data_IF_160356106025
#
_entry.id   IF_160356106025
#
_cell.length_a   1.000
_cell.length_b   1.000
_cell.length_c   1.000
_cell.angle_alpha   90.00
_cell.angle_beta   90.00
_cell.angle_gamma   90.00
#
_symmetry.space_group_name_H-M   'P 1'
#
loop_
_entity.id
_entity.type
_entity.pdbx_description
1 polymer ?
#
# COMPACT_ATOMS: atom_id res chain seq x y z
N UNK A 1 23.02 -19.73 2.22
CA UNK A 1 24.40 -19.25 2.87
C UNK A 1 24.54 -18.48 4.10
N UNK A 2 25.53 -19.11 5.32
CA UNK A 2 25.29 -18.31 6.05
C UNK A 2 26.49 -17.44 6.73
N UNK A 3 26.20 -16.23 7.29
CA UNK A 3 26.97 -15.59 7.06
C UNK A 3 27.77 -15.31 8.70
N UNK A 4 29.33 -15.11 9.15
CA UNK A 4 29.69 -14.73 10.24
C UNK A 4 29.63 -12.93 9.99
N UNK A 5 29.75 -12.95 10.90
CA UNK A 5 30.38 -11.37 11.58
C UNK A 5 31.89 -11.45 11.93
N UNK A 6 32.99 -11.30 11.55
CA UNK A 6 34.13 -11.53 11.86
C UNK A 6 35.16 -10.45 12.71
N UNK A 7 34.13 -9.26 12.21
CA UNK A 7 35.07 -7.74 12.60
C UNK A 7 34.19 -6.98 12.76
N UNK A 8 34.21 -6.31 13.46
CA UNK A 8 32.97 -4.95 13.90
C UNK A 8 34.38 -3.35 14.08
N UNK A 9 34.45 -2.57 13.02
CA UNK A 9 35.25 -1.21 13.47
C UNK A 9 34.16 -0.11 13.22
N UNK A 10 34.97 1.19 13.85
CA UNK A 10 34.15 2.42 13.70
C UNK A 10 35.13 3.59 13.27
N UNK A 11 34.59 4.60 12.69
CA UNK A 11 35.78 5.15 12.48
C UNK A 11 35.72 6.94 13.34
N UNK A 12 35.29 6.71 14.45
CA UNK A 12 35.45 7.97 15.37
C UNK A 12 34.63 7.07 16.81
N UNK A 13 34.38 8.24 17.85
CA UNK A 13 33.73 7.67 19.28
C UNK A 13 34.30 6.98 20.08
N UNK A 14 33.38 6.46 20.79
CA UNK A 14 33.87 5.44 21.89
C UNK A 14 35.05 4.13 21.14
N UNK A 15 34.72 3.66 20.11
CA UNK A 15 35.12 2.28 19.54
C UNK A 15 36.39 2.76 18.83
N UNK A 16 36.65 3.64 18.36
CA UNK A 16 37.58 4.08 17.26
C UNK A 16 39.06 3.21 17.26
N UNK A 17 39.62 3.41 18.20
CA UNK A 17 40.70 2.74 18.79
C UNK A 17 40.84 1.39 19.52
N UNK A 18 39.34 0.47 19.09
CA UNK A 18 38.77 -0.79 19.13
C UNK A 18 38.32 -2.01 18.57
N UNK A 19 38.82 -1.92 17.29
CA UNK A 19 38.28 -2.81 16.37
C UNK A 19 38.46 -4.39 17.17
N UNK A 20 37.08 -4.67 17.02
CA UNK A 20 36.38 -6.00 17.86
C UNK A 20 36.67 -7.29 16.78
N UNK A 21 37.23 -8.18 16.87
CA UNK A 21 37.47 -9.44 15.81
C UNK A 21 36.35 -10.55 16.68
N UNK A 22 36.04 -11.25 16.02
CA UNK A 22 34.81 -12.41 16.51
C UNK A 22 35.23 -13.43 15.98
N UNK A 23 35.10 -14.53 16.64
CA UNK A 23 35.25 -16.08 16.39
C UNK A 23 34.07 -16.28 15.52
N UNK A 24 33.60 -17.29 15.02
CA UNK A 24 32.40 -17.70 14.02
C UNK A 24 31.48 -18.54 15.21
N UNK A 25 32.10 -19.15 16.32
CA UNK A 25 31.19 -19.57 16.93
C UNK A 25 30.65 -18.58 18.35
N UNK A 26 30.77 -19.36 19.02
CA UNK A 26 30.31 -18.25 20.50
C UNK A 26 31.39 -17.34 21.20
N UNK A 27 31.35 -15.93 21.04
CA UNK A 27 32.01 -14.13 21.74
C UNK A 27 31.81 -14.41 22.96
N UNK A 28 31.81 -14.23 23.74
CA UNK A 28 31.57 -13.69 25.23
C UNK A 28 32.45 -12.47 25.59
N UNK A 29 31.73 -11.16 25.83
CA UNK A 29 32.12 -9.77 25.67
C UNK A 29 31.96 -9.69 27.58
N UNK A 30 33.32 -9.20 27.95
CA UNK A 30 33.29 -9.32 29.54
C UNK A 30 33.91 -8.07 29.76
N UNK A 31 33.69 -7.33 30.98
CA UNK A 31 34.19 -6.57 31.28
C UNK A 31 33.29 -5.63 32.11
N UNK A 32 34.36 -4.23 32.91
CA UNK A 32 33.22 -3.58 34.22
C UNK A 32 32.07 -2.64 33.85
N UNK A 33 31.00 -2.47 33.82
CA UNK A 33 29.94 -1.37 34.16
C UNK A 33 30.79 -0.15 33.55
N UNK A 34 29.81 0.30 32.33
CA UNK A 34 31.00 1.73 31.38
C UNK A 34 32.04 0.83 30.26
N UNK A 35 32.20 -0.26 30.27
CA UNK A 35 33.15 -0.65 29.57
C UNK A 35 32.65 -1.00 27.98
N UNK A 36 31.72 0.13 27.20
CA UNK A 36 31.03 -0.27 26.44
C UNK A 36 30.45 -1.62 25.57
N UNK A 37 30.18 -2.87 26.65
CA UNK A 37 29.96 -4.33 26.34
C UNK A 37 28.44 -3.79 25.50
N UNK A 38 27.82 -3.06 25.89
CA UNK A 38 26.26 -2.67 25.49
C UNK A 38 26.50 -1.84 24.17
N UNK A 39 27.16 -1.09 24.14
CA UNK A 39 27.70 0.01 23.03
C UNK A 39 28.38 -1.29 21.60
N UNK A 40 28.99 -2.12 21.41
CA UNK A 40 29.27 -3.42 20.59
C UNK A 40 28.07 -3.86 19.74
N UNK A 41 26.99 -3.98 21.08
CA UNK A 41 25.85 -5.15 20.65
C UNK A 41 25.06 -3.95 20.21
N UNK A 42 24.62 -3.03 20.51
CA UNK A 42 24.00 -1.82 19.89
C UNK A 42 24.89 -1.13 18.62
N UNK A 43 25.83 -1.53 18.18
CA UNK A 43 26.75 -0.78 16.69
C UNK A 43 26.00 -1.49 16.02
N UNK A 44 26.37 -3.32 16.41
CA UNK A 44 25.76 -3.95 15.38
C UNK A 44 24.19 -4.01 15.12
N UNK A 45 23.41 -3.80 16.06
CA UNK A 45 22.26 -3.49 15.68
C UNK A 45 21.84 -2.17 15.11
N UNK A 46 22.74 -1.21 15.03
CA UNK A 46 22.42 -0.35 14.26
C UNK A 46 23.16 -0.90 12.57
N UNK A 47 24.24 -1.30 12.45
CA UNK A 47 25.07 -1.60 11.46
C UNK A 47 23.72 -2.10 10.43
N UNK A 48 23.49 -3.80 11.00
CA UNK A 48 22.49 -4.02 10.28
C UNK A 48 20.90 -4.00 9.64
N UNK A 49 20.54 -2.89 10.79
CA UNK A 49 19.14 -2.57 10.69
C UNK A 49 18.06 -3.57 11.33
N UNK A 50 18.81 -4.01 12.11
CA UNK A 50 18.09 -5.70 12.71
C UNK A 50 16.50 -5.05 13.45
N UNK A 51 15.87 -4.13 14.15
CA UNK A 51 15.10 -3.65 14.96
C UNK A 51 14.95 -2.01 14.46
N UNK A 52 14.06 -1.65 13.04
CA UNK A 52 14.21 0.08 12.31
C UNK A 52 13.61 0.85 13.86
N UNK A 53 12.63 0.47 14.62
CA UNK A 53 11.88 0.83 15.39
C UNK A 53 13.09 1.23 16.52
N UNK A 54 13.57 0.49 17.01
CA UNK A 54 14.93 0.62 18.42
C UNK A 54 15.78 1.25 17.73
N UNK A 55 16.27 1.30 16.11
CA UNK A 55 17.46 1.66 15.89
C UNK A 55 17.16 3.07 15.19
N UNK A 56 15.55 3.53 14.90
CA UNK A 56 15.08 4.83 14.95
C UNK A 56 15.36 5.80 16.39
N UNK A 57 14.82 5.23 17.48
CA UNK A 57 14.97 5.81 18.75
C UNK A 57 16.62 6.07 18.89
N UNK A 58 17.64 5.34 18.82
CA UNK A 58 19.13 5.45 18.61
C UNK A 58 19.55 6.59 18.24
N UNK A 59 19.05 6.72 17.26
CA UNK A 59 19.25 8.18 15.73
C UNK A 59 18.68 9.24 16.46
N UNK A 60 18.11 9.23 17.61
CA UNK A 60 17.30 10.33 18.05
C UNK A 60 18.35 11.15 18.63
N UNK A 61 18.73 12.45 17.99
CA UNK A 61 19.46 13.39 18.91
C UNK A 61 19.12 13.37 20.65
N UNK A 62 20.01 13.31 21.61
CA UNK A 62 19.64 13.58 22.89
C UNK A 62 18.89 14.88 22.95
N UNK A 63 17.27 14.92 23.23
CA UNK A 63 16.62 16.04 23.88
C UNK A 63 17.07 16.71 24.74
N UNK A 64 17.77 17.78 25.16
CA UNK A 64 18.15 18.40 26.45
C UNK A 64 17.05 19.44 26.62
N UNK A 65 16.38 18.58 27.94
CA UNK A 65 15.00 18.90 28.58
C UNK A 65 14.44 18.14 28.97
N UNK A 66 15.09 17.49 30.14
CA UNK A 66 14.11 17.20 31.73
C UNK A 66 12.96 15.79 31.14
N UNK A 67 13.55 14.96 30.76
CA UNK A 67 12.86 13.62 30.86
C UNK A 67 13.65 12.08 30.57
N UNK A 68 13.20 10.83 31.74
CA UNK A 68 14.06 9.67 31.90
C UNK A 68 13.65 9.74 30.71
N UNK A 69 15.13 9.90 30.14
CA UNK A 69 16.14 9.36 29.18
C UNK A 69 16.08 8.01 28.70
N UNK A 70 14.89 7.17 27.79
CA UNK A 70 15.14 6.04 27.48
C UNK A 70 17.00 5.49 27.41
N UNK A 71 17.51 4.49 28.28
CA UNK A 71 18.39 4.45 28.11
C UNK A 71 19.81 3.79 26.96
N UNK A 72 18.87 4.20 25.43
CA UNK A 72 19.22 3.91 24.37
C UNK A 72 19.21 4.86 23.15
N UNK A 73 18.57 6.22 24.06
CA UNK A 73 18.55 7.52 22.74
C UNK A 73 19.26 8.03 22.60
N UNK A 74 19.38 8.30 21.61
CA UNK A 74 20.81 9.38 21.40
C UNK A 74 22.53 8.30 21.16
N UNK A 75 22.16 7.29 21.80
CA UNK A 75 23.57 6.09 21.79
C UNK A 75 23.95 6.40 20.53
N UNK A 76 24.01 6.07 19.64
CA UNK A 76 24.45 5.76 18.06
C UNK A 76 25.34 7.49 18.03
N UNK A 77 25.03 8.47 18.10
CA UNK A 77 25.13 9.98 17.96
C UNK A 77 26.42 9.75 19.45
N UNK A 78 26.22 9.86 20.52
CA UNK A 78 27.43 9.76 21.55
C UNK A 78 28.58 8.45 21.29
N UNK A 79 27.96 7.46 20.48
CA UNK A 79 29.14 6.79 20.32
C UNK A 79 29.79 6.69 19.30
N UNK A 80 29.31 7.08 18.10
CA UNK A 80 30.23 7.70 16.89
C UNK A 80 30.53 8.98 16.54
N UNK A 81 29.79 9.54 16.87
CA UNK A 81 29.49 11.18 16.57
C UNK A 81 29.29 11.34 15.36
N UNK A 82 30.08 11.82 14.03
CA UNK A 82 29.71 11.82 12.81
C UNK A 82 30.90 11.08 11.84
N UNK A 83 31.09 9.76 12.56
CA UNK A 83 31.44 8.68 12.40
C UNK A 83 30.78 7.50 11.38
N UNK A 84 31.46 6.39 11.19
CA UNK A 84 30.80 5.17 10.56
C UNK A 84 31.28 4.22 10.82
N UNK A 85 30.32 3.34 10.97
CA UNK A 85 30.48 1.90 11.62
C UNK A 85 30.33 0.77 10.80
N UNK A 86 31.46 -0.42 10.87
CA UNK A 86 31.45 -1.05 9.47
C UNK A 86 31.77 -2.37 10.04
N UNK A 87 30.91 -3.60 9.54
CA UNK A 87 31.47 -4.79 9.66
C UNK A 87 31.74 -5.59 8.33
N UNK A 88 32.79 -6.84 8.81
CA UNK A 88 33.11 -7.19 7.96
C UNK A 88 32.43 -8.80 8.13
N UNK A 89 31.86 -9.16 7.46
CA UNK A 89 31.07 -11.14 7.09
C UNK A 89 32.15 -11.44 6.37
N UNK A 90 31.99 -13.09 6.62
CA UNK A 90 32.52 -13.61 5.99
C UNK A 90 31.34 -15.19 5.77
N UNK A 91 31.49 -15.83 4.29
CA UNK A 91 30.87 -16.75 3.95
C UNK A 91 31.66 -17.90 5.06
N UNK A 92 30.37 -18.48 5.69
CA UNK A 92 30.37 -20.43 6.63
C UNK A 92 31.32 -21.24 5.60
N UNK A 93 31.05 -21.31 4.32
CA UNK A 93 31.23 -22.33 3.37
C UNK A 93 32.39 -21.79 1.90
N UNK A 94 32.78 -20.44 2.20
CA UNK A 94 33.65 -19.92 1.30
C UNK A 94 34.28 -18.98 2.36
N UNK A 95 35.53 -18.45 2.91
CA UNK A 95 35.91 -17.52 3.36
C UNK A 95 37.10 -16.77 2.44
N UNK A 96 36.67 -16.96 0.97
CA UNK A 96 36.72 -15.73 0.26
C UNK A 96 36.18 -15.07 -0.33
N UNK A 97 34.83 -15.33 -0.09
CA UNK A 97 33.43 -14.48 -0.28
C UNK A 97 33.14 -13.59 1.22
N UNK A 98 34.06 -12.30 1.32
CA UNK A 98 33.51 -11.41 2.34
C UNK A 98 32.72 -10.62 1.54
N UNK A 99 31.65 -10.20 2.69
CA UNK A 99 30.93 -8.74 2.57
C UNK A 99 31.38 -7.79 3.78
N UNK A 100 31.35 -6.49 3.24
CA UNK A 100 31.59 -5.79 4.08
C UNK A 100 29.86 -4.53 4.77
N UNK A 101 29.50 -4.42 5.67
CA UNK A 101 28.21 -3.73 5.72
C UNK A 101 28.74 -2.29 6.31
N UNK A 102 28.39 -1.45 5.67
CA UNK A 102 29.00 -0.30 6.63
C UNK A 102 28.06 0.85 6.81
N UNK A 103 27.52 1.61 7.64
CA UNK A 103 26.22 2.51 8.12
C UNK A 103 27.14 4.14 8.67
N UNK A 104 26.38 4.78 8.42
CA UNK A 104 26.50 6.65 9.32
C UNK A 104 25.32 6.65 9.72
N UNK A 105 25.37 7.28 10.68
CA UNK A 105 24.16 7.56 11.02
C UNK A 105 22.76 8.41 10.59
N UNK A 106 23.34 9.22 9.59
CA UNK A 106 22.35 9.52 8.17
C UNK A 106 21.97 9.13 7.35
N UNK A 107 22.42 7.89 7.02
CA UNK A 107 21.74 6.87 5.80
C UNK A 107 21.92 5.49 6.14
N UNK A 108 20.98 5.18 5.42
CA UNK A 108 20.64 3.32 5.12
C UNK A 108 22.07 2.39 5.51
N UNK A 109 21.82 1.52 5.73
CA UNK A 109 23.25 0.32 5.48
C UNK A 109 23.60 0.15 3.99
N UNK A 110 25.25 0.54 3.70
CA UNK A 110 25.27 -0.13 2.34
C UNK A 110 26.22 -1.05 2.80
N UNK A 111 25.63 -2.46 1.70
CA UNK A 111 27.03 -3.22 1.49
C UNK A 111 27.58 -3.60 0.25
N UNK A 112 29.11 -3.64 0.46
CA UNK A 112 29.75 -3.81 -0.53
C UNK A 112 30.72 -4.92 -0.85
N UNK A 113 30.62 -5.77 -1.71
CA UNK A 113 31.38 -6.88 -2.35
C UNK A 113 32.60 -6.64 -3.00
N UNK A 114 33.93 -6.92 -2.15
CA UNK A 114 34.88 -6.77 -3.59
C UNK A 114 35.17 -4.93 -3.70
N UNK A 115 35.07 -4.68 -2.55
CA UNK A 115 34.97 -2.66 -3.27
C UNK A 115 33.78 -2.46 -3.85
N UNK A 116 33.09 -3.27 -4.53
CA UNK A 116 31.49 -3.19 -5.49
C UNK A 116 30.43 -2.91 -4.61
N UNK A 117 29.73 -1.43 -4.36
CA UNK A 117 28.18 -1.68 -3.47
C UNK A 117 27.20 -2.46 -4.43
N UNK A 118 26.51 -3.31 -3.40
CA UNK A 118 25.90 -4.18 -3.89
C UNK A 118 24.07 -3.41 -3.42
N UNK A 119 23.12 -3.69 -4.46
CA UNK A 119 22.08 -2.83 -4.66
C UNK A 119 20.89 -3.43 -4.13
N UNK A 120 20.82 -4.68 -3.30
CA UNK A 120 19.96 -5.91 -3.19
C UNK A 120 20.80 -6.60 -2.16
N UNK A 121 20.83 -6.67 -1.18
CA UNK A 121 21.45 -7.69 -0.01
C UNK A 121 20.99 -7.63 1.37
N UNK A 122 19.45 -7.00 0.99
CA UNK A 122 18.78 -7.13 2.29
C UNK A 122 18.40 -8.81 2.99
N UNK A 123 18.51 -9.44 2.11
CA UNK A 123 18.29 -11.12 2.50
C UNK A 123 19.31 -11.08 3.75
N UNK A 124 20.67 -11.25 3.59
CA UNK A 124 22.32 -11.25 4.55
C UNK A 124 21.90 -10.63 6.00
N UNK A 125 21.21 -9.33 5.69
CA UNK A 125 21.18 -8.20 6.59
C UNK A 125 19.96 -8.59 7.77
N UNK A 126 18.94 -9.37 7.67
CA UNK A 126 17.76 -9.37 7.83
C UNK A 126 17.65 -10.35 8.83
N UNK A 127 19.01 -11.54 8.91
CA UNK A 127 19.35 -12.43 9.83
C UNK A 127 20.11 -12.43 11.10
N UNK A 128 19.77 -11.14 11.68
CA UNK A 128 20.55 -11.34 13.09
C UNK A 128 19.67 -10.51 13.84
N UNK A 129 19.52 -11.53 15.22
CA UNK A 129 18.69 -11.11 16.18
C UNK A 129 19.41 -10.51 17.31
N UNK A 130 19.22 -9.54 17.98
CA UNK A 130 19.59 -9.03 18.88
C UNK A 130 18.91 -9.11 20.06
N UNK A 131 18.94 -9.45 21.19
CA UNK A 131 18.13 -9.65 22.69
C UNK A 131 19.22 -8.73 23.51
N UNK A 132 18.67 -7.53 23.75
CA UNK A 132 18.99 -6.80 24.73
C UNK A 132 18.29 -6.96 26.27
N UNK A 133 18.90 -6.22 27.29
CA UNK A 133 18.56 -6.39 28.30
C UNK A 133 16.78 -5.97 28.92
N UNK A 134 16.38 -7.45 29.18
CA UNK A 134 15.42 -7.74 29.50
C UNK A 134 14.35 -7.65 28.59
N UNK A 135 15.42 -7.94 27.34
CA UNK A 135 13.93 -8.15 25.63
C UNK A 135 13.57 -9.83 26.04
N UNK A 136 14.03 -10.52 26.34
CA UNK A 136 13.48 -12.08 26.66
C UNK A 136 12.10 -11.96 27.68
N UNK A 137 12.44 -10.98 28.69
CA UNK A 137 11.18 -11.03 29.87
C UNK A 137 9.86 -10.63 28.69
N UNK A 138 9.93 -9.18 28.07
CA UNK A 138 9.02 -8.32 27.59
C UNK A 138 8.51 -9.68 26.44
N UNK A 139 9.32 -10.37 25.57
CA UNK A 139 9.00 -11.74 24.59
C UNK A 139 8.05 -12.67 25.50
N UNK A 140 8.13 -13.09 26.33
CA UNK A 140 7.55 -14.00 27.81
C UNK A 140 6.35 -13.30 28.07
N UNK A 141 6.40 -12.00 28.36
CA UNK A 141 5.08 -11.67 28.86
C UNK A 141 3.83 -11.19 27.59
N UNK A 142 4.45 -10.57 26.45
CA UNK A 142 3.92 -10.02 25.77
C UNK A 142 3.29 -11.17 24.29
N UNK A 143 2.14 -11.80 24.30
CA UNK A 143 1.55 -12.53 23.20
C UNK A 143 2.07 -12.08 21.80
N UNK A 144 2.20 -10.96 21.20
CA UNK A 144 2.22 -10.27 20.28
C UNK A 144 3.43 -10.75 19.73
N UNK A 145 4.25 -10.11 20.70
CA UNK A 145 6.17 -10.54 20.37
C UNK A 145 6.33 -11.70 20.25
N UNK A 146 5.58 -12.74 21.07
CA UNK A 146 5.83 -14.02 20.59
C UNK A 146 5.52 -14.81 19.67
N UNK A 147 4.25 -14.22 18.80
CA UNK A 147 3.68 -15.01 17.49
C UNK A 147 4.88 -13.78 16.55
N UNK A 148 5.19 -12.76 16.56
CA UNK A 148 6.35 -12.23 15.88
C UNK A 148 7.61 -12.59 15.90
N UNK A 149 8.08 -13.13 17.12
CA UNK A 149 9.28 -14.53 16.80
C UNK A 149 8.22 -15.37 15.87
N UNK A 150 7.87 -16.37 16.39
CA UNK A 150 7.10 -17.27 15.60
C UNK A 150 7.36 -17.38 13.95
N UNK A 151 6.40 -15.92 13.29
CA UNK A 151 6.42 -15.46 12.39
C UNK A 151 7.60 -15.62 11.15
N UNK A 152 8.84 -14.44 12.22
CA UNK A 152 9.69 -14.27 11.64
C UNK A 152 10.73 -14.87 10.71
N UNK A 153 10.61 -16.16 10.42
CA UNK A 153 11.14 -17.17 9.56
C UNK A 153 10.25 -16.98 8.38
N UNK A 154 9.32 -16.51 8.46
CA UNK A 154 8.50 -16.49 7.30
C UNK A 154 7.73 -15.52 6.87
N UNK A 155 8.45 -13.98 7.56
CA UNK A 155 7.84 -12.73 7.79
C UNK A 155 7.99 -12.59 6.30
N UNK A 156 8.31 -12.63 4.96
CA UNK A 156 7.88 -12.58 3.57
C UNK A 156 6.73 -12.93 3.06
N UNK A 157 6.93 -14.52 3.57
CA UNK A 157 5.47 -15.30 3.33
C UNK A 157 4.24 -14.72 4.01
N UNK A 158 4.34 -14.22 5.15
CA UNK A 158 3.28 -13.52 6.07
C UNK A 158 3.02 -12.21 5.32
N UNK A 159 4.09 -11.34 5.27
CA UNK A 159 3.72 -10.19 4.34
C UNK A 159 3.04 -10.07 3.10
N UNK A 160 3.47 -10.95 1.75
CA UNK A 160 2.98 -11.30 0.57
C UNK A 160 1.24 -12.09 0.68
N UNK A 161 0.94 -12.83 2.01
CA UNK A 161 -0.51 -13.10 2.59
C UNK A 161 -1.32 -12.18 2.89
N UNK A 162 -0.49 -11.13 3.38
CA UNK A 162 -1.15 -9.82 3.92
C UNK A 162 -1.53 -9.22 3.20
N UNK A 163 -1.03 -8.99 2.11
CA UNK A 163 -1.18 -8.32 0.90
C UNK A 163 -2.33 -8.61 -0.29
N UNK A 164 -1.98 -10.07 -0.12
CA UNK A 164 -3.15 -10.62 -0.62
C UNK A 164 -4.28 -11.02 0.08
N UNK A 165 -4.63 -10.67 1.02
CA UNK A 165 -6.05 -10.14 1.94
C UNK A 165 -6.35 -9.22 1.77
N UNK A 166 -5.78 -8.38 1.90
CA UNK A 166 -5.95 -6.88 1.42
C UNK A 166 -6.40 -6.18 0.22
N UNK A 167 -6.23 -7.35 -0.54
CA UNK A 167 -6.44 -6.92 -2.17
C UNK A 167 -7.84 -7.86 -2.21
N UNK A 168 -7.87 -9.10 -1.95
CA UNK A 168 -9.48 -9.62 -2.00
C UNK A 168 -10.62 -8.78 -1.04
N UNK A 169 -9.61 -8.35 -0.22
CA UNK A 169 -10.63 -7.72 0.84
C UNK A 169 -11.16 -6.51 0.17
N UNK A 170 -10.65 -6.06 -1.18
CA UNK A 170 -10.83 -4.61 -1.64
C UNK A 170 -11.98 -4.81 -2.49
N UNK A 171 -11.50 -6.14 -3.71
CA UNK A 171 -12.04 -6.96 -4.47
C UNK A 171 -13.52 -7.37 -4.04
N UNK A 172 -13.78 -7.51 -2.93
CA UNK A 172 -14.87 -8.41 -1.91
C UNK A 172 -15.91 -7.50 -1.77
N UNK A 173 -15.49 -6.03 -1.06
CA UNK A 173 -16.03 -4.60 -1.26
C UNK A 173 -16.40 -4.11 -2.32
N UNK A 174 -15.78 -4.01 -3.30
CA UNK A 174 -16.33 -3.69 -4.86
C UNK A 174 -16.96 -4.50 -5.28
N UNK A 175 -17.16 -5.91 -5.32
CA UNK A 175 -18.44 -6.69 -5.69
C UNK A 175 -19.49 -7.02 -5.01
N UNK A 176 -19.12 -6.15 -3.34
CA UNK A 176 -20.51 -6.26 -2.32
C UNK A 176 -20.99 -4.89 -2.93
N UNK A 177 -20.60 -3.90 -3.43
CA UNK A 177 -21.20 -2.25 -4.01
C UNK A 177 -22.16 -2.78 -5.40
N UNK A 178 -21.13 -3.57 -6.37
CA UNK A 178 -22.02 -4.06 -7.68
C UNK A 178 -23.51 -4.62 -7.33
N UNK A 179 -23.01 -5.56 -6.42
CA UNK A 179 -24.46 -6.42 -6.09
C UNK A 179 -25.22 -5.27 -5.73
N UNK A 180 -25.07 -4.51 -4.88
CA UNK A 180 -25.96 -3.51 -4.46
C UNK A 180 -26.99 -2.86 -5.28
N UNK A 181 -25.89 -2.54 -6.30
CA UNK A 181 -26.59 -1.65 -7.38
C UNK A 181 -27.32 -2.41 -8.22
N UNK A 182 -27.10 -3.54 -8.59
CA UNK A 182 -27.83 -4.33 -9.58
C UNK A 182 -28.73 -4.98 -9.08
N UNK A 183 -28.72 -5.37 -7.77
CA UNK A 183 -30.23 -5.85 -7.52
C UNK A 183 -31.64 -4.79 -7.38
N UNK A 184 -31.29 -3.87 -6.80
CA UNK A 184 -32.76 -2.73 -7.67
C UNK A 184 -32.99 -2.69 -9.16
N UNK A 185 -32.09 -2.66 -9.98
CA UNK A 185 -32.11 -3.02 -11.25
C UNK A 185 -32.93 -4.41 -11.97
N UNK A 186 -32.69 -5.38 -11.30
CA UNK A 186 -32.86 -6.69 -11.45
C UNK A 186 -34.53 -6.81 -10.61
N UNK A 187 -34.73 -5.88 -10.13
CA UNK A 187 -36.09 -5.87 -9.67
C UNK A 187 -37.43 -5.00 -10.20
N UNK A 188 -36.57 -3.93 -11.05
CA UNK A 188 -37.02 -2.80 -11.94
C UNK A 188 -37.14 -3.72 -13.06
N UNK A 189 -36.03 -4.35 -13.33
CA UNK A 189 -36.59 -5.14 -15.25
C UNK A 189 -37.24 -6.87 -14.81
N UNK A 190 -37.79 -6.94 -13.59
CA UNK A 190 -38.81 -8.32 -13.65
C UNK A 190 -39.77 -7.41 -13.49
N UNK A 191 -40.34 -6.53 -12.82
CA UNK A 191 -41.83 -5.93 -12.78
C UNK A 191 -41.96 -5.44 -14.14
N UNK A 192 -41.05 -4.69 -15.19
CA UNK A 192 -41.57 -4.72 -16.45
C UNK A 192 -41.73 -6.03 -17.21
N UNK A 193 -40.89 -6.90 -17.23
CA UNK A 193 -41.48 -8.20 -17.69
C UNK A 193 -42.93 -8.96 -17.28
N UNK A 194 -43.60 -8.82 -16.04
CA UNK A 194 -44.69 -8.97 -15.45
C UNK A 194 -45.75 -7.86 -15.88
N UNK A 195 -45.32 -6.49 -15.85
CA UNK A 195 -46.14 -5.86 -16.76
C UNK A 195 -46.47 -6.42 -18.46
N UNK A 196 -45.19 -6.29 -18.79
CA UNK A 196 -45.02 -6.88 -20.10
C UNK A 196 -46.53 -8.07 -20.50
N UNK A 197 -46.16 -8.99 -20.22
CA UNK A 197 -47.26 -10.40 -19.76
C UNK A 197 -48.16 -9.69 -19.57
N UNK A 198 -48.77 -9.13 -18.99
CA UNK A 198 -49.99 -8.63 -18.41
C UNK A 198 -50.95 -7.92 -20.06
N UNK A 199 -49.48 -6.65 -20.63
CA UNK A 199 -50.24 -6.46 -21.81
C UNK A 199 -50.55 -7.27 -23.05
N UNK A 200 -49.90 -8.47 -22.66
CA UNK A 200 -50.01 -9.82 -23.86
C UNK A 200 -51.06 -9.75 -23.83
N UNK A 201 -51.53 -10.39 -22.59
CA UNK A 201 -53.31 -10.99 -22.27
C UNK A 201 -54.27 -9.83 -22.72
N UNK A 202 -54.23 -8.63 -22.50
CA UNK A 202 -54.60 -7.69 -22.97
C UNK A 202 -55.15 -7.49 -23.99
N UNK A 203 -53.97 -7.80 -24.89
CA UNK A 203 -53.97 -7.45 -26.91
C UNK A 203 -54.67 -8.54 -26.89
N UNK A 204 -54.10 -10.11 -26.19
CA UNK A 204 -54.88 -11.09 -27.07
C UNK A 204 -56.29 -11.40 -26.61
N UNK A 205 -56.70 -10.76 -25.49
CA UNK A 205 -58.21 -10.04 -25.70
C UNK A 205 -59.10 -9.08 -26.13
N UNK A 206 -57.86 -8.83 -26.37
CA UNK A 206 -59.03 -7.27 -27.43
C UNK A 206 -58.53 -7.72 -28.85
N UNK A 207 -57.83 -8.69 -29.12
CA UNK A 207 -57.79 -9.40 -30.31
C UNK A 207 -58.77 -10.75 -30.50
N UNK A 208 -59.27 -11.39 -29.49
CA UNK A 208 -60.12 -12.25 -29.28
C UNK A 208 -61.67 -11.28 -29.23
N UNK A 209 -61.71 -10.55 -28.62
CA UNK A 209 -62.90 -9.72 -28.68
C UNK A 209 -63.39 -8.86 -30.32
N UNK A 210 -62.15 -9.05 -31.14
CA UNK A 210 -62.49 -7.98 -32.32
C UNK A 210 -63.00 -8.92 -33.00
N UNK A 211 -64.36 -8.19 -33.55
CA UNK A 211 -65.41 -9.10 -34.27
C UNK A 211 -64.84 -9.13 -35.59
N UNK A 212 -65.07 -10.18 -36.40
CA UNK A 212 -64.50 -10.56 -37.47
C UNK A 212 -65.22 -9.40 -38.80
N UNK A 213 -64.34 -8.14 -38.98
CA UNK A 213 -64.49 -7.13 -39.70
C UNK A 213 -65.03 -8.33 -40.78
N UNK A 214 -66.48 -7.99 -41.78
CA UNK A 214 -66.54 -8.61 -43.34
C UNK A 214 -65.69 -8.03 -44.34
N UNK A 215 -65.65 -8.39 -45.42
CA UNK A 215 -64.61 -7.94 -46.39
C UNK A 215 -64.89 -6.20 -46.76
N UNK A 216 -66.47 -6.20 -46.30
CA UNK A 216 -66.71 -4.81 -47.22
C UNK A 216 -66.45 -3.77 -46.23
N UNK A 217 -66.54 -3.91 -44.98
CA UNK A 217 -66.54 -2.36 -43.99
C UNK A 217 -64.49 -2.30 -44.12
N UNK A 218 -63.17 -3.13 -44.31
CA UNK A 218 -61.85 -2.62 -44.74
C UNK A 218 -62.00 -1.71 -45.69
N UNK A 219 -62.93 -1.71 -46.86
CA UNK A 219 -62.49 -0.48 -47.92
C UNK A 219 -63.40 0.25 -47.72
N UNK A 220 -64.49 0.77 -46.79
CA UNK A 220 -65.34 1.83 -46.15
C UNK A 220 -64.23 2.43 -45.32
N UNK A 221 -63.59 1.94 -44.51
CA UNK A 221 -62.07 2.91 -43.68
C UNK A 221 -61.06 3.54 -44.68
N UNK A 222 -60.67 2.92 -45.31
CA UNK A 222 -59.32 3.25 -46.16
C UNK A 222 -59.78 4.28 -47.16
N UNK A 223 -60.98 4.49 -47.44
CA UNK A 223 -61.72 5.47 -48.24
C UNK A 223 -61.43 7.06 -47.68
N UNK A 224 -62.14 6.61 -46.38
CA UNK A 224 -62.09 8.24 -45.21
C UNK A 224 -61.03 9.10 -44.72
N UNK A 225 -59.53 7.95 -45.07
CA UNK A 225 -58.34 8.54 -44.70
C UNK A 225 -57.53 9.06 -45.73
N UNK A 226 -58.09 9.48 -47.23
CA UNK A 226 -57.24 9.62 -48.06
C UNK A 226 -58.72 11.00 -48.56
N UNK A 227 -58.65 11.80 -48.08
CA UNK A 227 -58.88 12.93 -48.91
C UNK A 227 -58.60 14.52 -47.77
N UNK A 228 -58.13 15.19 -48.25
CA UNK A 228 -57.43 16.67 -47.25
C UNK A 228 -58.71 17.91 -47.61
N UNK A 229 -58.44 18.75 -46.05
CA UNK A 229 -58.15 20.23 -46.37
C UNK A 229 -59.00 21.34 -46.23
N UNK A 230 -59.18 22.10 -45.09
CA UNK A 230 -59.46 23.37 -45.18
C UNK A 230 -60.74 24.04 -44.07
N UNK A 231 -59.95 24.46 -43.27
CA UNK A 231 -60.71 25.74 -42.46
C UNK A 231 -61.47 25.56 -41.58
N UNK A 232 -61.22 25.77 -40.22
CA UNK A 232 -62.20 27.15 -39.75
C UNK A 232 -61.04 27.90 -38.54
N UNK A 233 -60.45 29.58 -38.45
CA UNK A 233 -60.05 29.88 -37.57
C UNK A 233 -61.02 30.95 -36.95
N UNK A 234 -60.82 30.52 -35.41
CA UNK A 234 -60.94 32.25 -34.86
C UNK A 234 -60.27 31.46 -33.49
N UNK A 235 -59.59 32.50 -32.75
CA UNK A 235 -59.46 32.99 -31.77
C UNK A 235 -59.58 32.89 -29.71
N UNK A 236 -58.51 33.28 -28.83
CA UNK A 236 -58.68 33.00 -27.80
C UNK A 236 -57.52 32.57 -27.16
N UNK A 237 -56.18 32.65 -26.42
CA UNK A 237 -56.30 34.03 -25.84
C UNK A 237 -54.50 34.08 -26.14
N UNK A 238 -53.51 35.12 -26.35
CA UNK A 238 -54.12 36.31 -25.56
C UNK A 238 -52.91 36.22 -24.30
N UNK A 239 -51.69 37.01 -24.77
CA UNK A 239 -50.66 36.99 -23.08
C UNK A 239 -49.15 36.45 -23.94
N UNK A 240 -48.39 37.40 -24.48
CA UNK A 240 -46.75 37.69 -24.57
C UNK A 240 -47.00 38.64 -23.52
N UNK A 241 -45.54 39.11 -23.61
CA UNK A 241 -44.02 38.41 -23.91
C UNK A 241 -43.10 38.30 -22.80
N UNK A 242 -41.60 38.36 -22.61
CA UNK A 242 -40.80 38.79 -23.41
C UNK A 242 -39.58 38.31 -22.79
N UNK A 243 -38.23 38.45 -23.40
CA UNK A 243 -37.86 39.02 -24.50
C UNK A 243 -36.23 38.53 -24.61
N UNK A 244 -35.71 38.63 -25.69
CA UNK A 244 -34.11 39.00 -25.86
C UNK A 244 -32.87 38.24 -24.71
N UNK A 245 -31.92 36.63 -26.11
CA UNK A 245 -31.91 37.50 -27.04
C UNK A 245 -30.69 37.16 -27.01
N UNK A 246 -29.95 36.20 -28.15
CA UNK A 246 -28.36 36.42 -29.31
C UNK A 246 -27.11 36.58 -28.43
N UNK A 247 -26.58 35.58 -28.52
CA UNK A 247 -25.83 35.05 -29.77
C UNK A 247 -24.65 34.40 -29.75
N UNK A 248 -24.52 33.67 -31.15
CA UNK A 248 -23.30 34.08 -31.73
C UNK A 248 -21.78 33.47 -31.22
N UNK A 249 -21.28 32.23 -32.00
CA UNK A 249 -20.19 31.53 -32.60
C UNK A 249 -18.46 32.06 -31.84
N UNK A 250 -17.89 30.90 -32.03
CA UNK A 250 -16.73 30.75 -32.30
C UNK A 250 -15.61 30.69 -30.73
N UNK A 251 -14.72 29.78 -31.02
CA UNK A 251 -13.76 29.31 -31.94
C UNK A 251 -12.37 28.60 -30.90
N UNK A 252 -11.54 27.83 -31.99
CA UNK A 252 -10.37 27.04 -31.83
C UNK A 252 -9.86 26.53 -30.53
N UNK A 253 -9.53 25.42 -30.20
CA UNK A 253 -8.05 25.26 -30.78
C UNK A 253 -6.81 25.75 -29.74
N UNK A 254 -6.09 24.58 -29.29
CA UNK A 254 -4.78 24.66 -28.80
C UNK A 254 -3.95 24.09 -27.54
N UNK A 255 -4.17 22.76 -27.07
CA UNK A 255 -2.66 22.52 -27.68
C UNK A 255 -1.66 22.53 -26.29
N UNK A 256 -0.95 21.80 -25.46
CA UNK A 256 -0.36 21.51 -24.58
C UNK A 256 1.36 21.58 -24.03
N UNK A 257 2.11 21.37 -23.63
CA UNK A 257 2.30 21.65 -22.32
C UNK A 257 4.06 21.88 -21.84
N UNK A 258 4.56 21.74 -20.93
CA UNK A 258 6.02 21.78 -20.72
C UNK A 258 5.78 21.57 -18.95
N UNK A 259 7.07 21.32 -18.75
CA UNK A 259 8.11 20.73 -17.56
C UNK A 259 8.92 21.70 -17.49
N UNK A 260 9.83 21.77 -16.34
CA UNK A 260 10.77 22.07 -16.07
C UNK A 260 10.85 23.37 -15.30
N UNK A 261 12.13 23.81 -14.96
CA UNK A 261 13.44 23.06 -13.97
C UNK A 261 13.35 22.25 -12.88
#
# INVERSE_FOLDING_TARGET
>A
MTWNIKKLRTSAGYLLDCPVTFHPGLNCVIGARGTCKSTVVETIRFVFDCDTTRVASMLIPPKTEHGPIASHEGLIHETLGAGTARCELTNASDEGAGLLVERDPDSPPRVFRDGIQQVDTADALRRIEIYSQGDLQRIAEQPSKRLALIDKPNEKRVAELALQRAQITEQLTKVGVEIRKRRPELESRRAKIKDFGALQVQLKKLEAERPVLSPNSRRAQSVRRTSPNLRTARNRCGGEPARVGHGTAATRRNASPTRGP
#
